data_IF_685622626650
#
_entry.id   IF_685622626650
#
_cell.length_a   1.000
_cell.length_b   1.000
_cell.length_c   1.000
_cell.angle_alpha   90.00
_cell.angle_beta   90.00
_cell.angle_gamma   90.00
#
_symmetry.space_group_name_H-M   'P 1'
#
loop_
_entity.id
_entity.type
_entity.pdbx_description
1 polymer ?
#
# COMPACT_ATOMS: atom_id res chain seq x y z
N UNK A 1 -33.30 -4.14 -0.96
CA UNK A 1 -32.32 -4.16 0.10
C UNK A 1 -30.80 -4.85 -0.29
N UNK A 2 -30.15 -4.24 -0.41
CA UNK A 2 -29.01 -4.52 -0.38
C UNK A 2 -27.76 -3.13 -1.15
N UNK A 3 -27.58 -2.24 -0.81
CA UNK A 3 -26.59 -1.31 -1.36
C UNK A 3 -26.27 -0.29 -0.35
N UNK A 4 -25.46 -0.81 1.01
CA UNK A 4 -24.74 -0.04 1.76
C UNK A 4 -23.43 -0.44 2.72
N UNK A 5 -22.25 -1.13 1.34
CA UNK A 5 -21.20 -1.22 1.93
C UNK A 5 -20.64 -1.10 0.81
N UNK A 6 -20.57 0.17 -0.28
CA UNK A 6 -19.42 -0.08 -1.22
C UNK A 6 -18.71 1.49 -0.76
N UNK A 7 -19.23 2.16 0.00
CA UNK A 7 -18.35 3.46 0.20
C UNK A 7 -16.78 3.51 0.79
N UNK A 8 -16.32 2.37 1.41
CA UNK A 8 -15.03 2.52 2.53
C UNK A 8 -13.82 1.15 1.67
N UNK A 9 -13.56 0.83 0.30
CA UNK A 9 -13.00 -0.06 -0.58
C UNK A 9 -11.87 1.30 -1.05
N UNK A 10 -10.59 0.94 -1.10
CA UNK A 10 -9.72 1.78 -2.17
C UNK A 10 -10.03 1.34 -3.58
N UNK A 11 -9.88 2.78 -4.42
CA UNK A 11 -10.14 2.08 -6.14
C UNK A 11 -8.99 1.15 -6.23
N UNK A 12 -9.87 0.47 -7.62
CA UNK A 12 -8.80 -0.49 -8.33
C UNK A 12 -7.59 0.65 -8.55
N UNK A 13 -7.82 1.58 -9.29
CA UNK A 13 -6.54 2.04 -9.51
C UNK A 13 -5.09 2.77 -8.73
N UNK A 14 -5.87 3.30 -7.24
CA UNK A 14 -5.37 3.17 -5.60
C UNK A 14 -4.92 2.06 -5.71
N UNK A 15 -5.00 1.13 -5.59
CA UNK A 15 -4.39 -0.62 -5.66
C UNK A 15 -3.60 -0.60 -5.95
N UNK A 16 -3.94 -0.33 -7.72
CA UNK A 16 -2.95 -0.45 -8.79
C UNK A 16 -1.64 0.76 -7.86
N UNK A 17 -1.80 1.74 -7.86
CA UNK A 17 -0.40 2.39 -7.66
C UNK A 17 0.54 2.43 -7.00
N UNK A 18 -0.21 1.60 -5.71
CA UNK A 18 0.43 1.32 -4.62
C UNK A 18 0.98 -0.24 -4.87
N UNK A 19 0.45 -1.19 -5.21
CA UNK A 19 1.05 -2.47 -6.25
C UNK A 19 2.29 -1.77 -7.01
N UNK A 20 2.27 -1.21 -7.68
CA UNK A 20 3.25 -0.62 -8.82
C UNK A 20 4.86 0.13 -7.97
N UNK A 21 4.51 0.79 -6.82
CA UNK A 21 5.56 0.78 -5.97
C UNK A 21 6.38 -0.36 -4.87
N UNK A 22 5.05 -1.06 -4.90
CA UNK A 22 5.98 -2.32 -4.50
C UNK A 22 6.94 -3.19 -5.52
N UNK A 23 6.02 -2.88 -6.70
CA UNK A 23 6.91 -4.29 -7.50
C UNK A 23 8.38 -3.16 -8.09
N UNK A 24 8.37 -2.42 -8.13
CA UNK A 24 9.05 -0.94 -8.20
C UNK A 24 11.03 -1.06 -7.17
N UNK A 25 10.09 -1.15 -5.98
CA UNK A 25 10.99 -1.28 -4.65
C UNK A 25 11.84 -3.01 -4.35
N UNK A 26 10.75 -3.85 -4.57
CA UNK A 26 10.80 -5.14 -4.71
C UNK A 26 11.81 -5.76 -5.46
N UNK A 27 11.85 -5.08 -6.98
CA UNK A 27 12.19 -5.26 -8.19
C UNK A 27 11.70 -6.60 -8.51
N UNK A 28 10.93 -6.35 -8.71
CA UNK A 28 9.76 -8.05 -8.93
C UNK A 28 8.87 -7.86 -9.84
N UNK A 29 8.20 -8.49 -10.70
CA UNK A 29 7.08 -8.45 -11.88
C UNK A 29 5.98 -8.22 -11.57
N UNK A 30 5.28 -8.65 -10.23
CA UNK A 30 4.54 -8.69 -9.66
C UNK A 30 4.65 -8.68 -8.20
N UNK A 31 3.31 -8.59 -7.52
CA UNK A 31 3.00 -8.80 -6.17
C UNK A 31 1.65 -8.90 -5.93
N UNK A 32 1.37 -10.05 -5.08
CA UNK A 32 0.24 -10.38 -4.64
C UNK A 32 -0.26 -9.01 -3.38
N UNK A 33 -1.67 -8.80 -3.36
CA UNK A 33 -2.42 -7.58 -2.66
C UNK A 33 -2.47 -8.49 -1.44
N UNK A 34 -2.59 -9.05 -0.88
CA UNK A 34 -3.37 -9.50 0.11
C UNK A 34 -1.90 -9.91 1.19
N UNK A 35 -0.80 -10.53 0.55
CA UNK A 35 0.22 -10.64 0.79
C UNK A 35 1.01 -9.40 1.76
N UNK A 36 1.68 -10.05 3.19
CA UNK A 36 2.32 -8.91 3.48
C UNK A 36 3.70 -8.53 2.56
N UNK A 37 3.98 -7.02 3.27
CA UNK A 37 5.26 -6.80 2.44
C UNK A 37 6.45 -7.83 2.86
N UNK A 38 6.22 -7.66 3.38
CA UNK A 38 7.71 -8.71 4.39
C UNK A 38 8.25 -10.16 3.52
N UNK A 39 6.88 -11.20 3.79
CA UNK A 39 5.98 -12.32 2.81
C UNK A 39 6.36 -12.29 1.46
N UNK A 40 6.65 -10.80 1.20
CA UNK A 40 6.60 -10.62 -0.49
C UNK A 40 8.26 -10.12 -0.90
N UNK A 41 9.09 -10.65 0.37
CA UNK A 41 10.65 -9.90 -0.17
C UNK A 41 11.31 -9.06 0.69
N UNK A 42 10.20 -7.91 0.98
CA UNK A 42 10.60 -6.87 1.51
C UNK A 42 11.62 -6.78 2.91
N UNK A 43 11.89 -5.62 3.09
CA UNK A 43 12.73 -5.79 4.55
C UNK A 43 12.55 -4.55 4.84
N UNK A 44 13.35 -4.31 6.20
CA UNK A 44 13.28 -2.42 6.56
C UNK A 44 13.94 -1.38 5.49
N UNK A 45 14.63 -1.92 5.17
CA UNK A 45 15.70 -0.81 4.10
C UNK A 45 14.45 -0.52 2.83
N UNK A 46 13.50 -1.98 2.41
CA UNK A 46 12.72 -1.40 1.47
C UNK A 46 11.61 -0.99 1.89
N UNK A 47 11.26 -0.89 2.90
CA UNK A 47 10.00 -0.48 3.49
C UNK A 47 10.63 1.15 3.61
N UNK A 48 11.53 1.00 4.19
CA UNK A 48 12.27 2.79 3.95
C UNK A 48 11.87 3.96 2.31
N UNK A 49 12.60 2.80 1.88
CA UNK A 49 11.89 2.81 0.08
C UNK A 49 10.91 3.49 -0.70
N UNK A 50 10.30 2.21 -0.20
CA UNK A 50 8.58 2.06 -0.50
C UNK A 50 7.86 3.72 0.37
N UNK A 51 7.92 3.66 1.64
CA UNK A 51 7.76 5.01 2.50
C UNK A 51 7.36 5.92 1.74
N UNK A 52 8.63 6.28 1.55
CA UNK A 52 9.73 7.50 -0.19
C UNK A 52 8.41 7.68 -0.92
N UNK A 53 7.85 6.54 -1.37
CA UNK A 53 7.34 6.48 -3.30
C UNK A 53 5.75 6.54 -2.43
N UNK A 54 5.10 5.78 -1.83
CA UNK A 54 3.32 6.17 -0.94
C UNK A 54 3.53 7.44 -0.55
N UNK A 55 4.49 8.24 0.24
CA UNK A 55 4.31 9.41 0.51
C UNK A 55 4.31 10.53 -0.26
N UNK A 56 4.21 10.03 -1.65
CA UNK A 56 4.08 10.85 -2.72
C UNK A 56 3.01 11.13 -3.62
N UNK A 57 1.78 9.90 -2.94
CA UNK A 57 0.87 8.93 -3.33
C UNK A 57 -0.19 9.94 -1.95
N UNK A 58 0.55 9.93 -0.70
CA UNK A 58 -0.72 10.27 0.19
C UNK A 58 -0.92 11.69 0.44
N UNK A 59 -2.28 12.42 0.55
CA UNK A 59 -2.52 13.91 0.82
C UNK A 59 -1.93 14.67 2.21
N UNK A 60 -1.57 13.50 3.40
CA UNK A 60 -0.54 13.85 4.55
C UNK A 60 0.89 13.22 4.72
N UNK A 61 1.18 13.58 5.50
CA UNK A 61 2.84 13.04 6.30
C UNK A 61 2.09 11.23 6.54
N UNK A 62 2.06 10.60 6.05
CA UNK A 62 2.85 9.66 5.88
C UNK A 62 3.37 8.90 7.53
N UNK A 63 3.64 8.21 8.00
CA UNK A 63 4.42 7.53 8.85
C UNK A 63 4.64 6.27 8.63
N UNK A 64 6.33 5.66 9.12
CA UNK A 64 6.74 4.22 9.27
C UNK A 64 6.02 3.50 9.99
N UNK A 65 5.50 3.69 11.22
CA UNK A 65 4.76 2.87 11.88
C UNK A 65 3.77 3.00 11.46
N UNK A 66 2.61 3.36 10.47
CA UNK A 66 1.75 2.97 9.94
C UNK A 66 2.06 2.28 8.85
N UNK A 67 2.68 2.20 8.02
CA UNK A 67 3.56 1.43 7.38
C UNK A 67 3.72 0.05 7.47
N UNK A 68 3.99 -0.23 8.99
CA UNK A 68 4.40 -1.34 9.66
C UNK A 68 3.11 -2.24 9.65
N UNK A 69 2.02 -1.11 10.14
CA UNK A 69 0.69 -1.76 10.76
C UNK A 69 -0.36 -2.38 9.50
N UNK A 70 0.03 -1.22 8.70
CA UNK A 70 -0.95 -1.76 7.12
C UNK A 70 0.48 -2.21 5.82
N UNK A 71 0.96 -3.40 6.17
CA UNK A 71 1.61 -4.37 5.68
C UNK A 71 1.32 -4.96 4.28
N UNK A 72 -0.17 -4.56 4.17
CA UNK A 72 -0.17 -5.52 2.62
C UNK A 72 -0.76 -4.27 1.35
N UNK A 73 -0.72 -4.48 0.16
CA UNK A 73 -1.02 -3.50 -1.15
C UNK A 73 -2.68 -3.24 -0.71
N UNK A 74 -3.08 -3.79 -0.58
CA UNK A 74 -4.74 -3.29 0.25
C UNK A 74 -4.93 -2.26 1.43
N UNK A 75 -4.46 -2.89 2.00
CA UNK A 75 -4.15 -1.86 3.56
C UNK A 75 -3.05 -0.46 3.62
N UNK A 76 -2.73 -0.77 2.59
CA UNK A 76 -1.99 0.58 2.08
C UNK A 76 -2.77 1.69 1.42
N UNK A 77 -3.56 1.04 0.86
CA UNK A 77 -4.32 1.69 -0.32
C UNK A 77 -5.68 2.37 0.57
N UNK A 78 -6.12 1.54 1.29
CA UNK A 78 -6.94 1.70 2.51
C UNK A 78 -6.55 3.10 3.46
N UNK A 79 -4.99 2.72 3.90
CA UNK A 79 -4.67 4.17 4.48
C UNK A 79 -4.52 5.16 3.71
N UNK A 80 -3.85 5.52 2.43
CA UNK A 80 -3.56 6.63 1.69
C UNK A 80 -5.18 7.44 1.44
N UNK A 81 -6.35 6.14 1.19
CA UNK A 81 -7.74 6.97 1.40
C UNK A 81 -7.80 7.76 2.56
N UNK A 82 -7.22 7.67 3.79
CA UNK A 82 -7.74 8.15 5.22
C UNK A 82 -6.69 9.23 5.48
N UNK A 83 -5.50 9.80 4.43
CA UNK A 83 -4.67 10.37 4.34
C UNK A 83 -4.40 11.73 3.83
#
# INVERSE_FOLDING_TARGET
>A
MDQGIQGMLPSKELIEKVRRSWVDVLGTQDVPTDVSFFQSGGNSLLLVLLHGELSKLAARALTLEELFRADTVRSQALLLMQA
#
